data_IF_701250496633
#
_entry.id   IF_701250496633
#
_cell.length_a   1.000
_cell.length_b   1.000
_cell.length_c   1.000
_cell.angle_alpha   90.00
_cell.angle_beta   90.00
_cell.angle_gamma   90.00
#
_symmetry.space_group_name_H-M   'P 1'
#
loop_
_entity.id
_entity.type
_entity.pdbx_description
1 polymer ?
#
# COMPACT_ATOMS: atom_id res chain seq x y z
N UNK A 1 -21.14 31.52 19.00
CA UNK A 1 -21.01 33.07 18.71
C UNK A 1 -19.79 33.18 17.29
N UNK A 2 -21.40 32.58 16.29
CA UNK A 2 -20.28 32.84 14.27
C UNK A 2 -20.43 34.20 14.09
N UNK A 3 -20.58 35.61 14.74
CA UNK A 3 -20.11 36.62 14.76
C UNK A 3 -19.27 37.10 13.68
N UNK A 4 -18.98 37.49 12.70
CA UNK A 4 -18.07 37.96 12.32
C UNK A 4 -17.71 39.62 12.37
N UNK A 5 -17.33 40.20 13.10
CA UNK A 5 -17.18 41.42 14.08
C UNK A 5 -16.18 42.50 12.99
N UNK A 6 -15.43 42.29 12.44
CA UNK A 6 -15.09 42.68 11.37
C UNK A 6 -15.61 42.90 10.29
N UNK A 7 -15.80 44.44 9.42
CA UNK A 7 -16.57 44.28 8.89
C UNK A 7 -15.57 44.47 6.92
N UNK A 8 -14.43 44.73 7.53
CA UNK A 8 -13.53 45.07 6.24
C UNK A 8 -12.50 43.82 6.03
N UNK A 9 -12.89 42.97 5.77
CA UNK A 9 -12.31 41.95 5.11
C UNK A 9 -12.61 41.02 4.06
N UNK A 10 -11.57 41.12 3.02
CA UNK A 10 -11.84 40.17 1.74
C UNK A 10 -11.31 38.68 1.95
N UNK A 11 -11.63 37.92 1.58
CA UNK A 11 -10.21 36.80 1.00
C UNK A 11 -9.59 36.65 0.11
N UNK A 12 -8.23 36.16 0.80
CA UNK A 12 -7.41 36.41 -0.07
C UNK A 12 -6.85 35.07 -0.37
N UNK A 13 -6.54 34.65 -1.93
CA UNK A 13 -6.90 33.30 -2.42
C UNK A 13 -5.38 32.93 -2.79
N UNK A 14 -4.80 31.92 -2.58
CA UNK A 14 -3.27 31.14 -1.95
C UNK A 14 -3.06 31.33 -3.62
N UNK A 15 -1.62 32.18 -4.26
CA UNK A 15 -1.46 31.83 -5.54
C UNK A 15 -0.59 29.96 -5.67
N UNK A 16 -0.25 29.37 -4.50
CA UNK A 16 0.05 28.47 -4.78
C UNK A 16 -0.80 27.20 -4.40
N UNK A 17 -1.32 26.48 -5.14
CA UNK A 17 -2.38 25.76 -4.96
C UNK A 17 -2.04 24.08 -3.88
N UNK A 18 -3.19 23.96 -3.53
CA UNK A 18 -3.19 22.62 -2.51
C UNK A 18 -2.04 21.47 -2.78
N UNK A 19 -2.41 21.18 -4.55
CA UNK A 19 -1.69 20.29 -4.67
C UNK A 19 -0.67 20.43 -5.35
N UNK A 20 -0.23 21.45 -5.28
CA UNK A 20 1.54 21.85 -5.42
C UNK A 20 2.26 21.88 -4.50
N UNK A 21 1.74 22.32 -3.56
CA UNK A 21 2.67 22.07 -1.65
C UNK A 21 2.15 20.73 -1.22
N UNK A 22 0.98 19.71 -1.57
CA UNK A 22 1.31 18.30 -1.33
C UNK A 22 2.77 18.02 -1.71
N UNK A 23 2.66 18.23 -3.04
CA UNK A 23 3.68 17.12 -4.14
C UNK A 23 5.56 17.65 -3.11
N UNK A 24 5.32 18.63 -2.66
CA UNK A 24 6.92 18.97 -1.93
C UNK A 24 6.72 18.50 -0.39
N UNK A 25 5.63 18.22 0.28
CA UNK A 25 5.78 17.91 1.22
C UNK A 25 5.68 16.26 1.77
N UNK A 26 5.78 15.64 0.58
CA UNK A 26 5.45 13.77 0.60
C UNK A 26 6.82 13.46 -0.23
N UNK A 27 7.87 13.77 -0.59
CA UNK A 27 8.55 13.89 -1.36
C UNK A 27 8.06 12.67 -2.37
N UNK A 28 7.42 13.26 -3.31
CA UNK A 28 7.12 12.65 -4.56
C UNK A 28 5.47 12.46 -4.06
N UNK A 29 5.32 11.72 -3.10
CA UNK A 29 3.96 10.94 -2.55
C UNK A 29 2.80 11.79 -2.41
N UNK A 30 1.70 10.82 -3.29
CA UNK A 30 0.39 11.36 -2.89
C UNK A 30 -0.17 11.19 -2.08
N UNK A 31 -0.15 12.15 -1.42
CA UNK A 31 -1.18 12.68 0.12
C UNK A 31 -2.48 13.71 -0.09
N UNK A 32 -3.18 13.66 0.96
CA UNK A 32 -3.90 15.30 0.95
C UNK A 32 -4.03 15.78 2.24
N UNK A 33 -4.02 16.83 2.30
CA UNK A 33 -4.01 17.28 4.12
C UNK A 33 -5.72 17.04 4.63
N UNK A 34 -5.20 16.73 5.62
CA UNK A 34 -7.04 16.44 6.32
C UNK A 34 -7.03 16.93 7.94
N UNK A 35 -8.36 16.33 8.48
CA UNK A 35 -8.37 16.72 9.95
C UNK A 35 -8.48 15.14 10.64
N UNK A 36 -7.98 14.81 11.40
CA UNK A 36 -8.44 13.54 12.15
C UNK A 36 -9.09 13.88 13.21
N UNK A 37 -10.45 14.32 13.95
CA UNK A 37 -10.63 14.64 15.20
C UNK A 37 -11.26 13.06 16.19
N UNK A 38 -10.34 12.93 16.70
CA UNK A 38 -10.54 11.83 17.52
C UNK A 38 -11.35 12.99 18.83
N UNK A 39 -12.38 12.26 19.01
CA UNK A 39 -13.16 12.76 20.38
C UNK A 39 -13.85 11.64 21.31
N UNK A 40 -13.90 11.39 22.82
CA UNK A 40 -14.28 10.56 23.15
C UNK A 40 -13.95 11.33 25.39
N UNK A 41 -14.25 10.05 26.36
CA UNK A 41 -14.14 9.87 27.60
C UNK A 41 -12.61 10.06 28.01
N UNK A 42 -12.57 11.07 29.07
CA UNK A 42 -11.21 11.18 29.31
C UNK A 42 -10.55 9.81 29.43
N UNK A 43 -9.01 9.34 29.24
CA UNK A 43 -8.76 7.90 29.23
C UNK A 43 -9.06 7.12 28.22
N UNK A 44 -9.94 7.44 27.16
CA UNK A 44 -10.25 6.53 26.13
C UNK A 44 -9.31 5.52 25.32
N UNK A 45 -8.59 6.44 25.47
CA UNK A 45 -7.41 6.28 24.31
C UNK A 45 -6.79 7.18 23.30
N UNK A 46 -7.49 7.85 23.04
CA UNK A 46 -6.83 8.92 21.82
C UNK A 46 -5.95 9.61 22.15
N UNK A 47 -5.12 10.33 22.74
CA UNK A 47 -3.81 10.86 22.79
C UNK A 47 -3.07 9.66 22.16
N UNK A 48 -3.08 8.40 22.94
CA UNK A 48 -1.88 7.12 22.47
C UNK A 48 -2.28 6.77 21.25
N UNK A 49 -3.56 6.83 20.42
CA UNK A 49 -3.55 6.15 19.10
C UNK A 49 -3.20 7.07 18.00
N UNK A 50 -3.22 8.59 18.37
CA UNK A 50 -3.05 9.90 17.56
C UNK A 50 -1.37 9.89 17.76
N UNK A 51 -0.87 9.27 18.81
CA UNK A 51 0.67 9.78 18.27
C UNK A 51 1.13 8.27 17.74
N UNK A 52 0.69 7.25 17.79
CA UNK A 52 0.74 6.28 17.30
C UNK A 52 0.84 5.75 16.06
N UNK A 53 -0.09 6.98 15.40
CA UNK A 53 -0.86 6.90 14.41
C UNK A 53 0.01 7.96 13.32
N UNK A 54 0.24 9.10 14.07
CA UNK A 54 1.76 10.16 14.31
C UNK A 54 3.04 9.62 13.63
N UNK A 55 3.61 8.84 14.39
CA UNK A 55 4.61 8.15 14.24
C UNK A 55 4.63 7.07 12.89
N UNK A 56 3.66 6.11 12.51
CA UNK A 56 3.10 5.60 11.63
C UNK A 56 3.23 6.38 10.69
N UNK A 57 2.67 7.37 10.52
CA UNK A 57 2.39 8.25 8.86
C UNK A 57 4.10 8.59 8.45
N UNK A 58 4.35 9.33 9.66
CA UNK A 58 5.83 10.26 9.45
C UNK A 58 6.65 9.24 8.90
N UNK A 59 6.91 7.88 9.79
CA UNK A 59 7.79 6.75 8.99
C UNK A 59 7.23 6.66 7.62
N UNK A 60 6.06 6.76 7.17
CA UNK A 60 5.99 7.10 5.87
C UNK A 60 6.29 7.70 4.89
N UNK A 61 6.62 9.53 5.70
CA UNK A 61 7.54 10.49 5.18
C UNK A 61 5.75 11.38 5.00
N UNK A 62 5.10 10.67 5.54
CA UNK A 62 3.90 11.72 5.69
C UNK A 62 3.65 12.76 6.36
N UNK A 63 3.71 14.52 6.17
CA UNK A 63 3.65 14.94 7.46
C UNK A 63 2.48 14.71 7.92
N UNK A 64 2.47 14.64 9.16
CA UNK A 64 1.51 14.77 10.20
C UNK A 64 1.32 15.25 11.55
N UNK A 65 0.96 16.19 12.40
CA UNK A 65 0.64 16.81 13.46
C UNK A 65 -0.09 16.89 14.49
N UNK A 66 0.54 16.33 15.48
CA UNK A 66 -0.81 16.19 17.07
C UNK A 66 -1.23 17.43 17.50
N UNK A 67 -2.23 17.69 17.47
CA UNK A 67 -2.55 18.41 18.22
C UNK A 67 -3.60 18.20 19.93
N UNK A 68 -2.89 17.99 20.54
CA UNK A 68 -3.52 17.76 22.33
C UNK A 68 -3.92 18.84 23.04
N UNK A 69 -5.02 18.24 23.72
CA UNK A 69 -5.81 18.88 24.80
C UNK A 69 -4.76 19.84 25.98
N UNK A 70 -3.93 19.00 26.30
CA UNK A 70 -2.99 19.75 27.37
C UNK A 70 -1.85 20.46 26.97
N UNK A 71 -1.50 20.54 25.30
CA UNK A 71 -0.49 21.27 25.21
C UNK A 71 -0.77 22.52 24.49
N UNK A 72 -2.04 22.09 23.65
CA UNK A 72 -2.45 23.79 23.02
C UNK A 72 -3.09 24.48 24.89
N UNK A 73 -3.14 24.37 25.80
CA UNK A 73 -3.76 24.95 26.77
C UNK A 73 -2.35 25.68 27.61
N UNK A 74 -1.23 25.02 27.31
CA UNK A 74 0.30 25.86 27.39
C UNK A 74 0.23 27.10 26.35
N UNK A 75 -0.29 27.16 25.06
CA UNK A 75 0.11 28.09 24.34
C UNK A 75 -1.06 28.75 24.10
N UNK A 76 -1.76 29.04 22.74
CA UNK A 76 -2.53 29.13 22.18
C UNK A 76 -4.12 29.54 22.69
N UNK A 77 -4.02 28.83 24.02
CA UNK A 77 -5.51 28.41 24.82
C UNK A 77 -5.49 28.69 26.12
N UNK A 78 -4.05 29.22 26.66
CA UNK A 78 -3.28 29.81 27.85
C UNK A 78 -4.26 30.35 28.45
N UNK A 79 -5.32 31.26 27.83
CA UNK A 79 -6.27 32.41 28.41
C UNK A 79 -7.57 31.99 28.84
N UNK A 80 -8.36 30.60 28.47
CA UNK A 80 -9.23 29.75 28.94
C UNK A 80 -9.54 28.89 29.83
N UNK A 81 -10.44 28.97 30.90
CA UNK A 81 -10.87 28.12 32.01
C UNK A 81 -11.29 27.21 31.53
N UNK A 82 -11.78 26.59 32.22
CA UNK A 82 -12.99 24.93 32.45
C UNK A 82 -14.50 25.69 32.42
N UNK A 83 -14.84 26.72 32.31
CA UNK A 83 -15.89 27.39 31.82
C UNK A 83 -16.98 26.62 30.56
N UNK A 84 -18.34 26.60 30.38
CA UNK A 84 -18.81 26.18 29.28
C UNK A 84 -18.10 27.05 28.01
N UNK A 85 -18.67 28.16 28.31
CA UNK A 85 -18.33 29.26 27.01
C UNK A 85 -16.52 29.13 26.45
N UNK A 86 -15.84 29.15 27.43
CA UNK A 86 -14.18 28.39 27.55
C UNK A 86 -13.71 27.22 27.02
N UNK A 87 -14.61 26.28 27.25
CA UNK A 87 -14.34 25.33 26.95
C UNK A 87 -14.89 25.17 24.88
N UNK A 88 -16.16 26.09 24.77
CA UNK A 88 -16.81 26.02 22.90
C UNK A 88 -15.19 26.85 22.81
N UNK A 89 -14.72 27.58 22.88
CA UNK A 89 -13.90 28.69 22.27
C UNK A 89 -12.62 27.85 22.31
N UNK A 90 -12.29 27.05 23.32
CA UNK A 90 -11.15 26.07 23.16
C UNK A 90 -11.28 25.64 21.80
N UNK A 91 -12.43 24.56 21.85
CA UNK A 91 -12.45 23.61 20.55
C UNK A 91 -13.04 24.86 19.34
N UNK A 92 -13.59 25.65 19.15
CA UNK A 92 -13.28 26.73 17.72
C UNK A 92 -11.86 26.69 17.64
N UNK A 93 -10.83 27.54 18.69
CA UNK A 93 -9.63 27.79 18.15
C UNK A 93 -9.15 26.59 17.42
N UNK A 94 -9.42 25.62 18.33
CA UNK A 94 -8.27 24.45 17.92
C UNK A 94 -9.23 23.69 16.13
N UNK A 95 -9.99 23.96 16.25
CA UNK A 95 -10.66 23.04 14.53
C UNK A 95 -10.10 24.35 13.64
N UNK A 96 -10.30 25.88 13.94
CA UNK A 96 -9.54 26.85 12.98
C UNK A 96 -8.13 26.69 12.57
N UNK A 97 -6.89 26.21 13.80
CA UNK A 97 -5.85 25.49 13.73
C UNK A 97 -5.76 24.33 13.22
N UNK A 98 -6.60 23.05 13.39
CA UNK A 98 -6.68 22.02 12.15
C UNK A 98 -7.03 22.83 11.32
N UNK A 99 -7.64 23.33 10.96
CA UNK A 99 -7.90 24.04 9.05
C UNK A 99 -6.84 24.02 8.48
N UNK A 100 -5.92 25.08 8.77
CA UNK A 100 -4.52 25.48 8.78
C UNK A 100 -3.91 24.62 8.41
N UNK A 101 -3.63 23.51 9.49
CA UNK A 101 -2.55 22.51 9.08
C UNK A 101 -3.31 21.73 8.08
N UNK A 102 -4.31 21.30 7.64
CA UNK A 102 -5.10 20.51 6.82
C UNK A 102 -4.70 21.25 5.17
N UNK A 103 -5.41 22.27 5.37
CA UNK A 103 -4.79 23.67 4.23
C UNK A 103 -3.19 23.61 3.76
N UNK A 104 -2.86 23.58 5.24
CA UNK A 104 -1.40 23.80 4.32
C UNK A 104 -0.69 22.19 4.16
N UNK A 105 -1.50 21.26 3.84
CA UNK A 105 -1.30 19.70 3.17
C UNK A 105 -0.90 18.68 4.57
N UNK A 106 -1.05 18.93 5.63
CA UNK A 106 -0.74 17.94 6.72
C UNK A 106 -1.58 17.49 7.07
N UNK A 107 -1.47 16.24 7.88
CA UNK A 107 -2.55 15.48 8.27
C UNK A 107 -2.87 15.68 9.59
N UNK A 108 -3.45 16.71 10.08
CA UNK A 108 -3.73 17.11 11.45
C UNK A 108 -4.69 16.25 12.51
N UNK A 109 -3.79 15.91 13.31
CA UNK A 109 -4.51 14.69 14.24
C UNK A 109 -4.84 15.34 15.85
N UNK A 110 -6.16 15.58 15.70
CA UNK A 110 -6.86 16.36 17.04
C UNK A 110 -7.39 15.61 18.30
N UNK A 111 -6.70 15.50 19.45
CA UNK A 111 -7.10 14.64 20.34
C UNK A 111 -7.74 15.34 21.71
N UNK A 112 -9.29 15.92 21.78
CA UNK A 112 -10.23 16.16 22.45
C UNK A 112 -10.98 15.34 23.25
N UNK A 113 -11.13 15.66 24.40
CA UNK A 113 -12.61 14.88 25.07
C UNK A 113 -14.08 15.83 23.90
N UNK A 114 -13.87 17.19 23.48
CA UNK A 114 -14.75 17.65 22.55
C UNK A 114 -16.46 17.16 22.71
N UNK A 115 -17.14 17.17 23.90
CA UNK A 115 -18.34 16.14 24.64
C UNK A 115 -19.49 16.87 23.94
N UNK A 116 -20.05 17.94 23.24
CA UNK A 116 -20.99 18.09 22.84
C UNK A 116 -20.67 18.29 21.45
N UNK A 117 -22.41 17.68 20.57
CA UNK A 117 -22.14 17.55 19.65
C UNK A 117 -22.14 18.37 19.04
N UNK A 118 -22.97 19.70 18.97
CA UNK A 118 -22.74 21.42 18.70
C UNK A 118 -21.50 21.58 18.30
N UNK A 119 -20.26 21.26 19.08
CA UNK A 119 -18.92 21.94 19.00
C UNK A 119 -18.13 21.22 18.05
N UNK A 120 -18.13 19.80 18.00
CA UNK A 120 -18.16 18.95 16.83
C UNK A 120 -18.41 19.45 15.47
N UNK A 121 -19.98 19.64 15.11
CA UNK A 121 -20.54 20.00 14.22
C UNK A 121 -20.05 21.18 13.45
N UNK A 122 -19.61 21.99 14.25
CA UNK A 122 -18.85 23.37 14.08
C UNK A 122 -17.19 23.11 13.46
N UNK A 123 -16.67 22.19 14.46
CA UNK A 123 -14.82 21.72 13.85
C UNK A 123 -15.37 21.61 12.42
N UNK A 124 -16.03 20.16 12.43
CA UNK A 124 -16.48 19.95 10.48
C UNK A 124 -16.53 21.03 9.86
N UNK A 125 -17.89 21.55 10.11
CA UNK A 125 -18.22 22.31 9.10
C UNK A 125 -17.52 23.71 8.88
N UNK A 126 -16.36 23.85 9.85
CA UNK A 126 -14.97 24.98 9.46
C UNK A 126 -14.13 24.50 8.35
N UNK A 127 -13.83 22.93 8.62
CA UNK A 127 -13.33 22.44 7.10
C UNK A 127 -14.15 21.82 6.03
N UNK A 128 -15.18 21.49 6.00
CA UNK A 128 -16.27 21.31 5.02
C UNK A 128 -16.34 22.32 4.16
N UNK A 129 -16.78 23.76 4.60
CA UNK A 129 -16.70 24.87 3.70
C UNK A 129 -15.23 25.06 3.61
N UNK A 130 -14.43 24.83 3.55
CA UNK A 130 -12.82 24.85 2.66
C UNK A 130 -12.76 24.18 2.34
N UNK A 131 -13.39 23.07 1.67
CA UNK A 131 -13.51 22.01 1.40
C UNK A 131 -12.30 20.79 1.07
N UNK A 132 -11.55 20.83 2.57
CA UNK A 132 -10.94 19.87 3.47
C UNK A 132 -11.75 18.96 4.25
N UNK A 133 -11.15 17.60 4.29
CA UNK A 133 -11.73 16.55 4.49
C UNK A 133 -11.44 16.56 5.89
N UNK A 134 -12.52 15.95 6.65
CA UNK A 134 -12.35 15.80 8.36
C UNK A 134 -13.16 14.37 8.65
N UNK A 135 -11.92 13.89 9.15
CA UNK A 135 -12.32 12.52 10.17
C UNK A 135 -12.74 12.68 11.54
N UNK A 136 -14.02 12.18 11.96
CA UNK A 136 -14.74 12.06 13.07
C UNK A 136 -14.40 10.85 13.39
N UNK A 137 -13.44 11.08 14.44
CA UNK A 137 -13.24 9.17 14.87
C UNK A 137 -13.66 9.31 16.66
N UNK A 138 -15.02 8.71 16.77
CA UNK A 138 -14.97 8.27 18.09
C UNK A 138 -14.47 6.97 18.90
N UNK A 139 -13.59 7.52 19.79
CA UNK A 139 -12.99 6.76 21.27
C UNK A 139 -13.72 6.11 22.06
N UNK A 140 -14.72 4.84 21.40
CA UNK A 140 -16.24 4.83 22.28
C UNK A 140 -15.12 3.59 23.35
N UNK A 141 -14.95 4.02 23.84
CA UNK A 141 -14.52 3.47 25.48
C UNK A 141 -15.46 3.72 26.56
N UNK A 142 -15.85 2.60 27.14
CA UNK A 142 -16.82 2.26 28.65
C UNK A 142 -16.11 3.39 29.80
N UNK A 143 -17.21 4.04 30.42
CA UNK A 143 -16.90 5.31 31.60
C UNK A 143 -16.06 4.35 32.84
N UNK A 144 -16.56 3.06 32.77
CA UNK A 144 -15.64 2.54 34.21
C UNK A 144 -14.24 1.81 33.79
N UNK A 145 -14.18 1.68 32.54
CA UNK A 145 -12.42 1.39 31.70
C UNK A 145 -12.34 2.26 31.97
N UNK A 146 -12.26 3.89 31.39
CA UNK A 146 -11.88 5.09 31.74
C UNK A 146 -11.35 5.16 33.00
N UNK A 147 -12.70 5.03 33.91
CA UNK A 147 -12.06 5.50 35.56
C UNK A 147 -11.11 4.54 35.76
N UNK A 148 -11.35 3.13 35.68
CA UNK A 148 -10.40 2.35 36.38
C UNK A 148 -8.77 2.77 35.52
N UNK A 149 -8.62 3.38 34.44
CA UNK A 149 -7.46 3.35 33.68
C UNK A 149 -6.76 4.85 34.38
N UNK A 150 -7.74 5.27 34.84
CA UNK A 150 -7.58 7.09 35.24
C UNK A 150 -6.26 7.59 35.26
N UNK A 151 -5.76 7.48 34.05
CA UNK A 151 -4.01 7.87 33.47
C UNK A 151 -3.51 9.10 34.38
N UNK A 152 -4.19 10.09 34.26
CA UNK A 152 -4.15 11.34 34.71
C UNK A 152 -4.42 11.79 36.37
N UNK A 153 -5.24 10.47 36.82
CA UNK A 153 -5.84 10.55 38.32
C UNK A 153 -6.79 11.87 38.33
N UNK A 154 -7.84 11.93 37.29
CA UNK A 154 -8.82 13.42 36.56
C UNK A 154 -9.89 13.00 37.58
N UNK A 155 -9.82 11.05 37.25
CA UNK A 155 -11.56 10.72 37.89
C UNK A 155 -11.31 10.97 39.22
N UNK A 156 -10.50 10.17 39.79
CA UNK A 156 -10.47 10.06 41.25
C UNK A 156 -10.62 11.36 42.41
N UNK A 157 -9.85 12.69 41.21
CA UNK A 157 -10.23 13.99 41.52
C UNK A 157 -11.98 14.63 41.67
N UNK A 158 -12.48 13.91 40.47
CA UNK A 158 -13.95 14.42 40.06
C UNK A 158 -14.91 13.80 41.16
N UNK A 159 -14.60 12.54 41.41
CA UNK A 159 -15.57 11.72 42.50
C UNK A 159 -15.02 12.38 44.15
N UNK A 160 -13.89 12.91 44.30
CA UNK A 160 -13.67 14.24 45.27
C UNK A 160 -14.41 15.11 45.30
N UNK A 161 -15.19 15.66 44.12
CA UNK A 161 -15.35 17.43 44.03
C UNK A 161 -14.59 18.32 43.77
N UNK A 162 -13.51 17.86 43.64
CA UNK A 162 -12.39 18.93 43.20
C UNK A 162 -12.31 19.03 41.85
N UNK A 163 -12.83 18.27 41.23
CA UNK A 163 -12.91 18.89 39.85
C UNK A 163 -14.48 19.18 39.32
N UNK A 164 -15.14 19.60 39.22
CA UNK A 164 -16.28 20.31 38.76
C UNK A 164 -16.53 20.01 37.43
N UNK A 165 -17.79 19.75 36.71
CA UNK A 165 -18.62 19.37 35.65
C UNK A 165 -17.34 18.68 34.72
N UNK A 166 -16.97 17.57 34.97
CA UNK A 166 -15.89 17.16 34.44
C UNK A 166 -16.97 15.40 33.92
N UNK A 167 -16.33 15.93 32.61
CA UNK A 167 -17.46 14.65 31.88
C UNK A 167 -17.29 13.45 32.03
N UNK A 168 -18.39 12.69 31.55
CA UNK A 168 -18.46 11.44 32.23
C UNK A 168 -18.39 11.33 33.75
N UNK A 169 -19.12 12.30 34.40
CA UNK A 169 -19.16 12.40 36.06
C UNK A 169 -20.66 13.11 36.10
N UNK A 170 -20.27 14.26 36.31
CA UNK A 170 -20.86 15.24 36.47
C UNK A 170 -21.80 16.28 35.35
N UNK A 171 -21.00 16.05 33.80
CA UNK A 171 -21.37 16.38 32.78
C UNK A 171 -21.62 15.25 31.86
N UNK A 172 -22.52 14.90 30.85
CA UNK A 172 -22.38 14.30 30.02
C UNK A 172 -21.60 14.19 28.97
N UNK A 173 -21.47 13.19 27.69
CA UNK A 173 -20.71 12.85 26.77
C UNK A 173 -21.93 12.62 25.54
N UNK A 174 -21.77 13.52 24.80
CA UNK A 174 -23.03 13.16 23.50
C UNK A 174 -22.29 12.68 22.42
N UNK A 175 -22.61 10.98 22.37
CA UNK A 175 -21.81 10.44 21.41
C UNK A 175 -22.41 10.80 20.37
N UNK A 176 -21.38 10.09 19.04
CA UNK A 176 -21.63 10.93 17.67
C UNK A 176 -22.31 10.06 17.32
N UNK A 177 -23.19 10.41 16.54
CA UNK A 177 -24.83 9.66 15.89
C UNK A 177 -24.07 9.25 14.25
N UNK A 178 -23.24 9.83 13.51
CA UNK A 178 -22.35 9.71 12.51
C UNK A 178 -21.19 9.80 11.81
N UNK A 179 -20.12 9.56 13.05
CA UNK A 179 -18.69 9.39 13.07
C UNK A 179 -18.78 8.27 11.62
N UNK A 180 -17.01 8.83 11.15
CA UNK A 180 -16.13 8.20 9.83
C UNK A 180 -16.04 6.55 10.68
N UNK A 181 -15.51 6.91 11.77
CA UNK A 181 -14.81 5.40 12.41
C UNK A 181 -15.41 5.23 14.51
N UNK A 182 -15.66 3.99 14.83
CA UNK A 182 -15.74 3.96 16.36
C UNK A 182 -14.64 2.70 16.18
N UNK A 183 -14.04 3.50 17.23
CA UNK A 183 -12.83 2.27 18.14
C UNK A 183 -13.47 1.90 19.15
N UNK A 184 -13.34 0.68 19.25
CA UNK A 184 -13.68 0.16 20.22
C UNK A 184 -12.17 -0.27 21.54
N UNK A 185 -11.61 1.04 21.71
CA UNK A 185 -10.07 1.20 22.33
C UNK A 185 -10.35 -0.26 24.08
N UNK A 186 -11.33 -0.70 24.25
CA UNK A 186 -11.38 -1.57 25.30
C UNK A 186 -10.96 -2.98 24.82
N UNK A 187 -11.09 -3.09 23.67
CA UNK A 187 -10.99 -4.50 22.62
C UNK A 187 -10.13 -4.56 21.68
N UNK A 188 -10.05 -3.56 20.96
CA UNK A 188 -8.59 -3.39 20.18
C UNK A 188 -7.01 -2.76 20.64
N UNK A 189 -6.19 -3.31 20.31
CA UNK A 189 -4.79 -2.91 20.61
C UNK A 189 -4.84 -1.43 19.60
N UNK A 190 -3.35 -0.50 20.27
CA UNK A 190 -2.88 0.46 19.43
C UNK A 190 -2.97 0.11 17.92
N UNK A 191 -2.30 -0.39 17.37
CA UNK A 191 -2.14 -1.14 16.16
C UNK A 191 -3.14 -1.42 15.48
N UNK A 192 -4.11 -1.97 16.06
CA UNK A 192 -5.40 -2.13 15.19
C UNK A 192 -6.19 -0.66 15.29
N UNK A 193 -6.02 -0.24 16.09
CA UNK A 193 -7.40 0.86 15.90
C UNK A 193 -6.27 2.06 15.06
N UNK A 194 -5.06 1.88 15.10
CA UNK A 194 -4.12 3.11 13.65
C UNK A 194 -4.45 2.18 12.48
N UNK A 195 -4.68 0.88 12.63
CA UNK A 195 -4.52 0.21 11.03
C UNK A 195 -6.03 0.56 10.55
N UNK A 196 -7.49 0.75 11.52
CA UNK A 196 -8.44 1.15 11.17
C UNK A 196 -8.95 2.49 10.26
N UNK A 197 -8.21 3.17 11.29
CA UNK A 197 -7.74 4.46 10.78
C UNK A 197 -6.98 5.32 9.58
N UNK A 198 -6.18 3.98 8.93
CA UNK A 198 -5.34 4.10 8.08
C UNK A 198 -6.31 3.69 7.24
N UNK A 199 -6.89 2.71 7.24
CA UNK A 199 -8.00 2.24 6.31
C UNK A 199 -9.12 2.81 5.54
N UNK A 200 -9.17 3.85 6.66
CA UNK A 200 -10.24 5.00 6.30
C UNK A 200 -9.89 6.22 5.20
N UNK A 201 -8.54 6.49 5.65
CA UNK A 201 -7.74 7.12 5.01
C UNK A 201 -7.26 6.62 3.54
N UNK A 202 -7.18 5.44 3.44
CA UNK A 202 -7.08 5.13 2.17
C UNK A 202 -8.40 5.20 0.98
N UNK A 203 -9.30 4.69 1.45
CA UNK A 203 -10.98 4.13 1.66
C UNK A 203 -11.53 6.00 0.86
N UNK A 204 -11.00 6.94 1.48
CA UNK A 204 -11.30 8.60 0.87
C UNK A 204 -9.90 8.91 0.34
N UNK A 205 -9.14 8.18 -0.26
CA UNK A 205 -7.79 8.91 -0.80
C UNK A 205 -7.34 10.15 -1.10
N UNK A 206 -6.81 9.88 0.76
CA UNK A 206 -6.68 10.69 1.24
C UNK A 206 -4.81 10.03 1.35
N UNK A 207 -5.18 8.79 1.47
CA UNK A 207 -3.53 7.90 1.45
C UNK A 207 -3.79 7.41 -0.07
N UNK A 208 -2.46 7.13 -0.54
CA UNK A 208 -2.83 6.11 -1.95
C UNK A 208 -2.37 4.62 -1.27
N UNK A 209 -3.19 3.70 -2.12
CA UNK A 209 -2.89 2.56 -2.00
C UNK A 209 -1.91 2.05 -1.69
N UNK A 210 -0.78 2.61 -2.48
CA UNK A 210 0.61 2.23 -2.49
C UNK A 210 1.43 2.55 -1.30
N UNK A 211 1.26 3.34 -0.60
CA UNK A 211 2.36 3.90 0.41
C UNK A 211 2.33 3.12 1.26
N UNK A 212 1.87 1.94 1.81
CA UNK A 212 1.95 0.96 2.93
C UNK A 212 2.69 -0.35 2.87
N UNK A 213 2.12 -0.42 1.25
CA UNK A 213 2.87 -1.59 0.72
C UNK A 213 4.14 -1.87 1.05
N UNK A 214 5.02 -0.88 1.55
CA UNK A 214 6.43 -0.29 1.65
C UNK A 214 7.13 -0.48 2.59
N UNK A 215 6.78 0.00 4.10
CA UNK A 215 7.48 -0.07 5.08
C UNK A 215 7.64 -1.11 6.15
N UNK A 216 6.80 -2.51 5.89
CA UNK A 216 6.77 -3.83 6.83
C UNK A 216 8.27 -4.22 6.06
N UNK A 217 9.24 -3.74 4.88
CA UNK A 217 10.43 -4.19 4.81
C UNK A 217 11.87 -3.70 5.52
N UNK A 218 11.47 -2.57 6.67
CA UNK A 218 12.38 -2.83 7.46
C UNK A 218 12.80 -3.64 8.94
N UNK A 219 11.48 -3.95 9.41
CA UNK A 219 11.30 -5.08 10.00
C UNK A 219 11.03 -6.75 9.62
N UNK A 220 12.04 -7.72 8.90
CA UNK A 220 12.04 -8.56 8.10
C UNK A 220 10.23 -9.08 7.67
N UNK A 221 10.06 -9.12 6.87
CA UNK A 221 9.15 -9.81 6.09
C UNK A 221 7.68 -10.37 6.70
N UNK A 222 7.46 -10.09 7.78
CA UNK A 222 6.19 -10.55 8.66
C UNK A 222 4.97 -9.39 8.95
N UNK A 223 5.20 -8.28 8.43
CA UNK A 223 4.02 -7.53 9.04
C UNK A 223 3.67 -6.88 8.05
N UNK A 224 3.67 -6.69 6.60
CA UNK A 224 2.32 -6.76 5.63
C UNK A 224 1.82 -7.81 5.60
N UNK A 225 0.48 -7.96 6.41
CA UNK A 225 -0.55 -8.62 6.07
C UNK A 225 -1.09 -9.61 7.03
N UNK A 226 -0.79 -8.19 8.21
CA UNK A 226 -1.76 -8.11 9.32
C UNK A 226 -3.39 -7.62 9.02
N UNK A 227 -3.99 -7.86 8.23
CA UNK A 227 -5.29 -8.24 8.47
C UNK A 227 -6.66 -9.24 7.53
N UNK A 228 -7.01 -9.79 7.64
CA UNK A 228 -7.76 -11.29 7.17
C UNK A 228 -8.24 -11.58 6.14
N UNK A 229 -8.03 -10.60 4.96
CA UNK A 229 -8.20 -10.36 3.56
C UNK A 229 -7.13 -10.95 2.48
N UNK A 230 -7.22 -12.02 1.91
CA UNK A 230 -5.74 -12.76 1.36
C UNK A 230 -5.24 -11.88 0.34
N UNK A 231 -4.19 -11.61 0.67
CA UNK A 231 -3.03 -11.02 -0.26
C UNK A 231 -2.79 -12.35 -1.76
N UNK A 232 -3.86 -12.25 -2.89
CA UNK A 232 -3.28 -13.03 -3.90
C UNK A 232 -2.34 -12.13 -4.95
N UNK A 233 -0.98 -12.95 -5.57
CA UNK A 233 -0.44 -12.55 -6.29
C UNK A 233 -1.06 -11.99 -7.60
N UNK A 234 -1.08 -10.66 -7.99
CA UNK A 234 -1.84 -10.62 -9.19
C UNK A 234 -1.36 -11.71 -10.45
N UNK A 235 -2.50 -12.02 -11.11
CA UNK A 235 -1.62 -13.20 -12.45
C UNK A 235 -1.91 -12.33 -13.50
N UNK A 236 -1.47 -12.68 -14.73
CA UNK A 236 -2.06 -12.16 -15.90
C UNK A 236 -3.11 -13.29 -16.77
N UNK A 237 -3.36 -14.01 -16.46
CA UNK A 237 -5.14 -14.89 -16.92
C UNK A 237 -6.22 -13.85 -16.80
N UNK A 238 -6.65 -13.82 -18.34
CA UNK A 238 -8.04 -13.26 -18.21
C UNK A 238 -9.18 -14.21 -17.66
N UNK A 239 -10.25 -13.62 -17.40
CA UNK A 239 -11.50 -14.52 -16.60
C UNK A 239 -11.68 -15.10 -17.35
N UNK A 240 -12.57 -16.50 -17.13
CA UNK A 240 -12.65 -17.49 -18.25
C UNK A 240 -14.01 -17.06 -19.06
N UNK A 241 -14.35 -16.57 -19.03
CA UNK A 241 -15.95 -15.94 -19.71
C UNK A 241 -15.40 -14.97 -20.71
N UNK A 242 -13.88 -14.43 -20.28
CA UNK A 242 -13.46 -13.37 -21.83
C UNK A 242 -12.64 -14.25 -22.77
N UNK A 243 -12.24 -15.59 -22.31
CA UNK A 243 -11.23 -16.10 -23.51
C UNK A 243 -12.08 -17.10 -24.32
N UNK A 244 -13.38 -16.77 -24.80
CA UNK A 244 -14.01 -17.33 -26.33
C UNK A 244 -13.81 -16.12 -27.01
N UNK A 245 -14.38 -14.96 -26.51
CA UNK A 245 -14.02 -13.39 -27.58
C UNK A 245 -12.88 -13.08 -27.83
N UNK A 246 -11.58 -13.26 -26.93
CA UNK A 246 -10.52 -13.44 -27.16
C UNK A 246 -9.67 -14.07 -28.08
N UNK A 247 -10.24 -15.60 -28.75
CA UNK A 247 -10.17 -16.79 -29.36
C UNK A 247 -10.57 -15.98 -30.98
N UNK A 248 -11.89 -15.64 -31.01
CA UNK A 248 -12.15 -15.18 -32.08
C UNK A 248 -11.40 -13.79 -32.63
N UNK A 249 -11.00 -13.28 -31.81
CA UNK A 249 -10.31 -11.79 -32.08
C UNK A 249 -8.65 -12.68 -32.76
N UNK A 250 -8.49 -13.40 -32.29
CA UNK A 250 -7.12 -13.47 -31.96
C UNK A 250 -7.07 -14.27 -34.02
N UNK A 251 -8.10 -14.87 -34.59
CA UNK A 251 -8.52 -15.07 -35.91
C UNK A 251 -7.64 -14.05 -36.78
N UNK A 252 -8.20 -12.87 -36.44
CA UNK A 252 -8.07 -11.57 -37.09
C UNK A 252 -6.31 -10.79 -36.69
N UNK A 253 -5.89 -11.45 -35.62
CA UNK A 253 -4.74 -10.85 -35.26
C UNK A 253 -3.51 -11.42 -35.68
N UNK A 254 -2.28 -10.50 -35.91
CA UNK A 254 -0.98 -10.90 -36.48
C UNK A 254 -0.23 -12.15 -35.61
N UNK A 255 -0.22 -13.47 -36.17
CA UNK A 255 0.24 -14.62 -35.11
C UNK A 255 2.05 -14.08 -35.45
N UNK A 256 2.17 -14.81 -34.05
CA UNK A 256 3.96 -14.91 -33.26
C UNK A 256 4.16 -16.27 -33.02
N UNK A 257 4.92 -17.13 -33.52
CA UNK A 257 5.32 -18.38 -33.23
C UNK A 257 6.51 -18.17 -31.80
N UNK A 258 5.65 -18.79 -30.66
CA UNK A 258 7.01 -18.95 -29.77
C UNK A 258 7.77 -20.29 -29.44
N UNK A 259 8.89 -20.08 -28.99
CA UNK A 259 9.37 -21.30 -28.64
C UNK A 259 9.12 -22.10 -27.36
N UNK A 260 9.24 -23.29 -26.98
CA UNK A 260 9.67 -24.21 -25.89
C UNK A 260 10.28 -22.96 -24.25
N UNK A 261 11.26 -22.12 -24.26
CA UNK A 261 12.05 -21.29 -23.65
C UNK A 261 10.74 -20.11 -23.49
N UNK A 262 10.50 -19.91 -24.44
CA UNK A 262 9.65 -18.82 -24.30
C UNK A 262 8.31 -18.59 -23.69
N UNK A 263 7.79 -20.05 -24.08
CA UNK A 263 6.66 -20.32 -23.29
C UNK A 263 6.44 -20.78 -21.94
N UNK A 264 8.13 -21.02 -21.24
CA UNK A 264 8.70 -21.14 -19.87
C UNK A 264 8.15 -19.65 -19.35
N UNK A 265 8.96 -18.64 -19.92
CA UNK A 265 8.97 -17.07 -19.43
C UNK A 265 7.71 -16.83 -19.41
N UNK A 266 6.28 -17.34 -20.73
CA UNK A 266 5.11 -17.01 -20.16
C UNK A 266 4.23 -17.66 -19.40
N UNK A 267 5.37 -18.83 -19.21
CA UNK A 267 4.57 -20.08 -17.26
C UNK A 267 5.03 -18.52 -16.63
N UNK A 268 6.05 -18.23 -16.32
CA UNK A 268 6.11 -17.33 -15.00
C UNK A 268 5.67 -16.00 -14.92
N UNK A 269 5.43 -15.24 -16.24
CA UNK A 269 4.71 -13.93 -16.24
C UNK A 269 3.38 -14.51 -15.81
N UNK A 270 2.82 -15.28 -16.26
CA UNK A 270 1.57 -15.78 -16.14
C UNK A 270 1.11 -15.97 -14.58
N UNK A 271 1.52 -16.58 -14.05
CA UNK A 271 1.64 -17.01 -12.54
C UNK A 271 2.18 -15.92 -11.98
N UNK A 272 2.46 -14.61 -12.29
CA UNK A 272 2.77 -13.43 -10.95
C UNK A 272 4.08 -13.93 -10.58
N UNK A 273 5.08 -14.72 -10.30
CA UNK A 273 6.10 -14.60 -10.60
C UNK A 273 7.12 -13.31 -10.30
N UNK A 274 6.80 -12.92 -11.53
CA UNK A 274 7.88 -11.41 -12.11
C UNK A 274 6.78 -10.59 -11.88
N UNK A 275 5.77 -10.51 -10.95
CA UNK A 275 5.06 -9.28 -10.65
C UNK A 275 5.74 -8.22 -10.18
N UNK A 276 5.56 -6.94 -10.70
CA UNK A 276 4.45 -6.29 -11.16
C UNK A 276 4.41 -6.51 -12.29
N UNK A 277 5.41 -6.75 -13.04
CA UNK A 277 5.29 -7.29 -15.06
C UNK A 277 3.94 -7.59 -15.54
N UNK A 278 3.44 -6.39 -16.06
CA UNK A 278 2.38 -6.71 -16.94
C UNK A 278 2.40 -7.60 -18.53
N UNK A 279 3.70 -8.06 -18.65
CA UNK A 279 4.02 -8.93 -19.67
C UNK A 279 5.72 -9.23 -20.04
N UNK A 280 5.89 -9.57 -21.22
CA UNK A 280 7.34 -9.35 -21.81
C UNK A 280 7.63 -7.85 -21.55
N UNK A 281 8.88 -7.27 -21.34
CA UNK A 281 9.14 -6.33 -20.54
C UNK A 281 9.36 -5.22 -21.87
N UNK A 282 8.75 -3.72 -21.94
CA UNK A 282 9.21 -2.90 -22.56
C UNK A 282 10.84 -2.30 -22.37
N UNK A 283 10.76 -1.63 -23.49
CA UNK A 283 12.48 -0.44 -23.39
C UNK A 283 13.19 0.05 -21.80
N UNK A 284 11.69 0.16 -21.84
CA UNK A 284 12.24 1.35 -20.42
C UNK A 284 12.25 0.53 -18.65
N UNK A 285 11.39 -0.82 -19.34
CA UNK A 285 12.09 -1.96 -17.84
C UNK A 285 13.01 -2.51 -18.25
N UNK A 286 13.06 -2.78 -19.52
CA UNK A 286 14.64 -3.68 -20.05
C UNK A 286 15.65 -2.61 -19.80
N UNK A 287 15.77 -1.34 -19.70
CA UNK A 287 16.87 -0.61 -19.57
C UNK A 287 17.00 -1.14 -17.95
N UNK A 288 15.97 -0.46 -16.72
CA UNK A 288 16.28 -0.37 -15.85
C UNK A 288 16.32 -1.87 -15.17
N UNK A 289 16.08 -2.69 -15.73
CA UNK A 289 16.95 -4.08 -15.51
C UNK A 289 18.03 -4.43 -15.43
N UNK A 290 18.68 -4.07 -16.85
CA UNK A 290 19.99 -3.98 -17.11
C UNK A 290 20.98 -3.27 -16.20
N UNK A 291 20.21 -1.82 -15.91
CA UNK A 291 21.30 -0.86 -15.20
C UNK A 291 20.94 -1.06 -13.86
N UNK A 292 19.84 -1.08 -13.41
CA UNK A 292 19.95 -0.99 -11.75
C UNK A 292 19.21 -2.09 -11.43
N UNK A 293 18.59 -3.58 -11.52
CA UNK A 293 18.70 -4.73 -11.47
C UNK A 293 17.12 -4.62 -10.62
N UNK A 294 16.25 -3.42 -11.03
CA UNK A 294 14.95 -3.02 -10.45
C UNK A 294 14.10 -2.33 -11.67
N UNK A 295 12.92 -3.04 -11.22
CA UNK A 295 11.60 -1.82 -12.43
C UNK A 295 11.13 -1.12 -11.26
N UNK A 296 10.57 -0.04 -11.65
CA UNK A 296 10.18 1.27 -11.18
C UNK A 296 8.32 0.90 -11.12
N UNK A 297 7.93 0.51 -9.77
CA UNK A 297 6.39 0.79 -9.79
C UNK A 297 5.88 2.15 -8.93
N UNK A 298 5.27 2.87 -9.64
CA UNK A 298 4.82 4.01 -7.98
C UNK A 298 6.44 4.49 -8.50
N UNK A 299 6.56 4.76 -7.13
CA UNK A 299 7.35 6.06 -6.34
C UNK A 299 8.98 4.57 -6.19
N UNK A 300 8.39 3.23 -6.29
CA UNK A 300 9.18 2.25 -5.61
C UNK A 300 10.15 1.54 -6.74
N UNK A 301 11.32 0.70 -5.96
CA UNK A 301 11.73 0.51 -6.99
C UNK A 301 11.71 -1.37 -6.45
N UNK A 302 11.34 -2.18 -7.57
CA UNK A 302 10.75 -3.50 -6.96
C UNK A 302 11.89 -4.03 -7.54
N UNK A 303 12.72 -5.29 -6.94
CA UNK A 303 13.78 -6.34 -7.47
C UNK A 303 13.50 -7.24 -8.29
N UNK A 304 14.40 -6.99 -9.85
CA UNK A 304 14.30 -7.34 -10.59
C UNK A 304 15.43 -7.44 -11.59
N UNK A 305 16.16 -8.03 -11.58
CA UNK A 305 17.66 -8.15 -11.97
C UNK A 305 17.90 -8.78 -13.22
N UNK A 306 16.97 -9.59 -13.99
CA UNK A 306 16.79 -10.48 -15.13
C UNK A 306 15.76 -10.30 -16.26
N UNK A 307 16.59 -9.94 -17.18
CA UNK A 307 15.29 -9.32 -18.24
C UNK A 307 14.31 -10.95 -18.76
N UNK A 308 13.11 -10.13 -18.79
CA UNK A 308 12.35 -11.32 -19.16
C UNK A 308 11.35 -10.54 -20.41
N UNK A 309 12.29 -11.35 -21.77
CA UNK A 309 11.40 -10.52 -22.88
C UNK A 309 11.34 -11.62 -24.06
N UNK A 310 10.40 -11.38 -24.94
CA UNK A 310 10.39 -11.89 -25.88
C UNK A 310 11.13 -11.46 -27.19
N UNK A 311 12.48 -12.03 -27.39
CA UNK A 311 13.28 -12.12 -28.79
C UNK A 311 12.30 -12.24 -30.64
N UNK A 312 12.25 -11.49 -31.39
CA UNK A 312 11.85 -12.02 -32.17
C UNK A 312 12.69 -11.47 -34.08
N UNK A 313 12.64 -12.30 -34.67
CA UNK A 313 13.63 -11.87 -35.94
C UNK A 313 13.18 -10.74 -36.47
N UNK A 314 14.31 -9.98 -37.58
CA UNK A 314 14.03 -9.15 -38.60
C UNK A 314 12.74 -9.14 -39.38
N UNK A 315 12.48 -9.94 -39.93
CA UNK A 315 11.20 -10.67 -41.09
C UNK A 315 9.96 -10.45 -39.58
N UNK A 316 9.67 -11.02 -38.70
CA UNK A 316 8.83 -10.97 -37.56
C UNK A 316 8.47 -9.44 -37.12
N UNK A 317 9.61 -8.59 -36.94
CA UNK A 317 9.34 -7.11 -36.34
C UNK A 317 8.82 -6.48 -37.96
N UNK A 318 9.38 -6.88 -38.83
CA UNK A 318 9.05 -6.16 -40.02
C UNK A 318 7.15 -6.55 -40.42
N UNK A 319 7.06 -7.48 -39.94
CA UNK A 319 5.86 -8.17 -40.02
C UNK A 319 4.48 -8.21 -39.14
N UNK A 320 5.25 -7.46 -37.71
CA UNK A 320 4.50 -7.42 -36.77
C UNK A 320 4.15 -5.69 -36.44
N UNK A 321 5.23 -4.88 -37.51
CA UNK A 321 5.01 -3.49 -37.07
C UNK A 321 3.68 -3.27 -37.04
N UNK A 322 3.80 -1.68 -36.43
CA UNK A 322 2.02 -1.34 -36.79
C UNK A 322 0.88 -2.09 -35.66
N UNK A 323 0.76 -3.51 -35.42
CA UNK A 323 0.15 -4.30 -35.12
C UNK A 323 -0.32 -3.47 -33.46
N UNK A 324 -1.54 -3.29 -32.89
CA UNK A 324 -2.28 -3.14 -31.76
C UNK A 324 -2.47 -4.21 -31.04
N UNK A 325 -2.41 -5.43 -31.18
CA UNK A 325 -2.08 -6.77 -30.61
C UNK A 325 -1.65 -7.89 -31.09
N UNK A 326 -1.24 -8.87 -30.56
CA UNK A 326 -0.96 -10.02 -31.11
C UNK A 326 -0.77 -11.11 -30.80
N UNK A 327 -1.28 -12.29 -31.32
CA UNK A 327 -1.82 -13.63 -30.92
C UNK A 327 -0.42 -14.38 -30.92
N UNK A 328 0.05 -15.11 -29.58
CA UNK A 328 1.33 -15.93 -29.17
C UNK A 328 0.41 -16.95 -29.13
N UNK A 329 1.52 -18.43 -30.14
CA UNK A 329 1.25 -19.44 -30.69
C UNK A 329 2.31 -20.48 -30.26
N UNK A 330 2.26 -21.36 -29.65
CA UNK A 330 3.03 -22.54 -29.47
C UNK A 330 2.69 -23.75 -29.80
N UNK A 331 2.93 -24.45 -31.17
CA UNK A 331 2.88 -25.65 -31.51
C UNK A 331 1.26 -25.61 -32.21
N UNK A 332 1.16 -24.16 -32.56
CA UNK A 332 -0.62 -23.98 -33.14
C UNK A 332 -1.47 -23.69 -32.34
N UNK A 333 -1.02 -23.67 -31.07
CA UNK A 333 -2.00 -23.46 -29.76
C UNK A 333 -1.89 -21.63 -28.96
N UNK A 334 -2.91 -21.08 -29.35
CA UNK A 334 -2.73 -19.62 -28.73
C UNK A 334 -3.16 -20.09 -27.14
N UNK A 335 -2.04 -19.77 -26.89
CA UNK A 335 -1.71 -19.07 -25.02
C UNK A 335 -1.85 -18.13 -24.72
N UNK A 336 -1.47 -16.84 -25.66
CA UNK A 336 -1.39 -15.59 -25.32
C UNK A 336 -2.02 -14.35 -25.98
N UNK A 337 -2.24 -13.36 -26.08
CA UNK A 337 -2.59 -12.13 -26.60
C UNK A 337 -1.67 -10.86 -25.49
N UNK A 338 -0.76 -10.09 -26.86
CA UNK A 338 0.33 -9.34 -26.28
C UNK A 338 -0.22 -7.94 -26.87
N UNK A 339 -0.66 -7.05 -25.97
CA UNK A 339 -1.30 -6.09 -26.12
C UNK A 339 -0.21 -4.76 -26.28
N UNK A 340 -0.50 -3.44 -27.38
CA UNK A 340 0.24 -2.35 -27.84
C UNK A 340 1.38 -3.08 -27.40
N UNK A 341 1.79 -3.60 -28.80
CA UNK A 341 3.67 -3.95 -28.54
C UNK A 341 4.35 -3.34 -28.73
N UNK A 342 5.53 -2.68 -28.42
CA UNK A 342 6.75 -2.61 -28.40
C UNK A 342 7.90 -2.81 -29.18
N UNK A 343 8.24 -2.91 -29.98
CA UNK A 343 9.39 -3.38 -30.90
C UNK A 343 10.78 -2.51 -30.65
N UNK A 344 11.68 -2.91 -30.01
CA UNK A 344 13.37 -2.01 -29.95
C UNK A 344 14.58 -2.98 -29.74
N UNK A 345 15.77 -2.64 -30.13
CA UNK A 345 17.40 -3.65 -29.62
C UNK A 345 16.88 -4.12 -28.90
N UNK A 346 17.69 -5.54 -29.27
CA UNK A 346 17.34 -6.89 -28.01
C UNK A 346 19.56 -6.17 -28.02
N UNK A 347 20.14 -5.53 -28.89
CA UNK A 347 21.64 -5.52 -28.09
C UNK A 347 22.40 -6.47 -27.08
N UNK A 348 22.05 -7.93 -28.08
CA UNK A 348 22.71 -8.91 -27.22
C UNK A 348 24.42 -8.74 -26.66
N UNK A 349 25.08 -8.30 -27.26
CA UNK A 349 26.15 -8.05 -26.37
C UNK A 349 26.71 -7.64 -25.35
N UNK A 350 25.40 -5.95 -25.33
CA UNK A 350 25.58 -5.31 -24.37
C UNK A 350 24.96 -6.16 -22.67
N UNK A 351 23.52 -6.97 -23.47
CA UNK A 351 22.87 -7.68 -22.32
C UNK A 351 23.78 -8.75 -21.72
N UNK A 352 24.23 -9.78 -22.53
CA UNK A 352 25.04 -10.45 -21.72
C UNK A 352 26.25 -9.86 -20.58
N UNK A 353 26.97 -8.58 -21.75
CA UNK A 353 27.63 -8.28 -20.86
C UNK A 353 27.55 -7.57 -18.84
N UNK A 354 26.11 -6.77 -19.13
CA UNK A 354 25.34 -6.83 -17.89
C UNK A 354 24.80 -7.70 -17.31
N UNK A 355 24.22 -8.71 -17.72
CA UNK A 355 23.29 -9.53 -16.86
C UNK A 355 24.23 -10.87 -16.14
N UNK A 356 25.20 -11.15 -16.98
CA UNK A 356 26.32 -12.40 -16.73
C UNK A 356 27.66 -12.20 -16.39
N UNK A 357 28.10 -10.94 -16.70
CA UNK A 357 29.33 -10.65 -16.63
C UNK A 357 30.58 -11.23 -17.20
N UNK A 358 29.80 -11.52 -18.39
CA UNK A 358 30.65 -11.90 -19.98
C UNK A 358 29.93 -12.44 -20.98
N UNK A 359 30.59 -12.04 -22.48
CA UNK A 359 29.72 -12.27 -23.58
C UNK A 359 30.53 -13.86 -24.03
N UNK A 360 30.86 -14.27 -23.47
CA UNK A 360 31.06 -15.75 -23.78
C UNK A 360 30.12 -16.73 -24.42
N UNK A 361 30.78 -17.14 -26.12
CA UNK A 361 29.28 -17.72 -26.24
C UNK A 361 28.96 -19.11 -26.32
N UNK A 362 30.34 -19.68 -25.73
CA UNK A 362 30.07 -21.03 -25.24
C UNK A 362 29.12 -21.08 -24.05
N UNK A 363 29.10 -20.07 -23.48
CA UNK A 363 28.18 -20.27 -21.86
C UNK A 363 26.48 -20.30 -22.55
N UNK A 364 26.00 -21.80 -21.99
CA UNK A 364 24.64 -21.99 -22.77
C UNK A 364 23.79 -21.17 -22.77
N UNK A 365 23.10 -20.37 -21.50
CA UNK A 365 22.28 -19.32 -21.98
C UNK A 365 22.69 -17.90 -23.28
N UNK A 366 24.22 -18.05 -23.26
CA UNK A 366 24.17 -16.61 -23.17
C UNK A 366 24.15 -17.09 -25.04
N UNK A 367 24.60 -18.45 -25.36
CA UNK A 367 24.24 -18.91 -26.61
C UNK A 367 23.26 -18.62 -27.22
N UNK A 368 22.03 -19.14 -26.56
CA UNK A 368 20.59 -18.79 -26.96
C UNK A 368 20.13 -18.17 -27.11
N UNK A 369 21.17 -16.74 -26.51
CA UNK A 369 20.71 -15.12 -26.67
C UNK A 369 21.11 -14.85 -28.20
N UNK A 370 22.47 -15.23 -28.66
CA UNK A 370 23.05 -14.86 -29.47
C UNK A 370 22.30 -15.64 -30.84
N UNK A 371 21.58 -16.71 -30.98
CA UNK A 371 21.30 -17.65 -31.50
C UNK A 371 19.46 -17.00 -31.70
N UNK A 372 19.17 -16.12 -30.79
CA UNK A 372 17.66 -15.59 -31.24
C UNK A 372 17.78 -14.39 -31.66
N UNK A 373 16.45 -13.89 -31.96
CA UNK A 373 16.38 -12.80 -33.07
C UNK A 373 16.57 -10.87 -32.38
N UNK A 374 17.26 -10.57 -33.42
CA UNK A 374 17.84 -9.10 -33.05
C UNK A 374 16.75 -7.61 -32.41
N UNK A 375 15.49 -8.43 -32.40
CA UNK A 375 14.72 -7.73 -31.55
C UNK A 375 14.19 -7.84 -30.43
N UNK A 376 13.23 -7.49 -29.92
CA UNK A 376 12.39 -7.63 -28.25
C UNK A 376 10.95 -7.08 -28.79
N UNK A 377 10.40 -7.85 -28.41
CA UNK A 377 8.67 -7.69 -28.00
C UNK A 377 8.37 -7.65 -27.04
N UNK A 378 8.07 -6.11 -26.58
CA UNK A 378 7.32 -6.03 -25.37
C UNK A 378 6.06 -5.57 -25.53
N UNK A 379 5.09 -5.70 -24.41
CA UNK A 379 3.78 -5.46 -24.33
C UNK A 379 3.10 -5.87 -23.18
N UNK A 380 1.74 -5.97 -22.69
CA UNK A 380 0.49 -6.39 -22.02
C UNK A 380 0.37 -7.45 -22.11
N UNK A 381 0.79 -8.74 -21.41
CA UNK A 381 -0.27 -9.93 -21.70
C UNK A 381 -1.57 -10.26 -21.13
N UNK A 382 -2.37 -11.06 -22.08
CA UNK A 382 -3.56 -11.49 -21.78
C UNK A 382 -3.30 -12.88 -21.86
N UNK A 383 -3.30 -13.77 -21.04
CA UNK A 383 -3.00 -15.13 -20.94
C UNK A 383 -3.93 -16.01 -21.17
N UNK A 384 -4.45 -16.38 -21.96
CA UNK A 384 -5.70 -17.24 -22.16
C UNK A 384 -6.52 -18.92 -21.63
N UNK A 385 -5.13 -19.33 -21.23
CA UNK A 385 -4.85 -20.60 -20.75
C UNK A 385 -3.43 -20.96 -19.65
N UNK A 386 -3.37 -21.58 -18.83
CA UNK A 386 -2.45 -21.97 -17.83
C UNK A 386 -1.23 -23.12 -18.97
N UNK A 387 -0.20 -22.75 -18.88
CA UNK A 387 0.77 -23.79 -19.17
C UNK A 387 0.77 -25.09 -18.68
N UNK A 388 0.24 -25.77 -18.97
CA UNK A 388 0.28 -27.67 -18.77
C UNK A 388 1.11 -28.23 -19.74
N UNK A 389 2.23 -28.98 -18.98
CA UNK A 389 3.33 -29.79 -19.68
C UNK A 389 2.91 -31.07 -19.92
N UNK A 390 1.82 -31.78 -19.52
CA UNK A 390 1.69 -32.61 -19.61
C UNK A 390 2.51 -33.94 -19.49
N UNK A 391 3.58 -33.89 -19.04
CA UNK A 391 5.39 -34.79 -18.85
C UNK A 391 5.23 -35.72 -17.30
N UNK A 392 3.52 -35.43 -16.98
CA UNK A 392 3.12 -36.06 -15.34
C UNK A 392 4.29 -35.23 -14.39
N UNK A 393 4.68 -34.05 -14.29
CA UNK A 393 5.47 -33.50 -13.09
C UNK A 393 4.25 -32.02 -13.18
N UNK A 394 2.95 -31.85 -13.83
CA UNK A 394 2.11 -30.61 -13.88
C UNK A 394 2.03 -30.30 -12.42
N UNK A 395 1.89 -31.85 -11.28
CA UNK A 395 1.12 -31.48 -9.64
C UNK A 395 2.29 -30.46 -9.14
N UNK A 396 3.18 -30.42 -9.30
CA UNK A 396 4.25 -30.33 -8.95
C UNK A 396 4.26 -28.33 -9.22
N UNK A 397 4.18 -28.33 -10.34
CA UNK A 397 4.03 -26.74 -10.72
C UNK A 397 2.94 -25.79 -10.04
N UNK A 398 3.03 -25.39 -8.83
CA UNK A 398 2.52 -24.82 -7.83
C UNK A 398 2.47 -23.20 -8.36
N UNK A 399 1.58 -22.55 -8.68
CA UNK A 399 1.49 -20.87 -8.73
C UNK A 399 1.90 -20.33 -7.32
N UNK A 400 2.94 -19.13 -7.35
CA UNK A 400 2.74 -18.08 -6.17
C UNK A 400 1.13 -18.79 -5.04
N UNK A 401 0.48 -18.12 -5.46
CA UNK A 401 -0.89 -18.14 -4.91
C UNK A 401 -1.30 -19.66 -4.28
N UNK A 402 -1.18 -20.53 -5.44
CA UNK A 402 -1.04 -22.59 -4.78
C UNK A 402 -0.07 -22.70 -3.76
N UNK A 403 1.01 -22.42 -3.77
CA UNK A 403 1.64 -22.54 -3.09
C UNK A 403 1.38 -21.56 -1.54
N UNK A 404 1.19 -20.33 -1.47
CA UNK A 404 0.65 -19.27 -0.54
C UNK A 404 -0.44 -20.18 0.23
N UNK A 405 -1.42 -20.57 -0.33
CA UNK A 405 -2.66 -21.58 0.38
C UNK A 405 -2.20 -22.69 0.35
N UNK A 406 -1.88 -23.57 -0.18
CA UNK A 406 -1.02 -24.68 0.68
C UNK A 406 -0.40 -24.45 2.27
N UNK A 407 0.64 -23.07 1.93
CA UNK A 407 1.44 -23.39 2.90
C UNK A 407 0.58 -22.29 4.33
N UNK A 408 -0.52 -22.16 4.27
CA UNK A 408 -1.61 -21.86 5.16
C UNK A 408 -2.31 -22.95 5.89
N UNK A 409 -2.84 -23.74 4.58
CA UNK A 409 -3.78 -25.00 5.33
C UNK A 409 -2.46 -25.89 6.23
N UNK A 410 -1.15 -26.04 5.94
CA UNK A 410 -0.42 -26.15 6.67
C UNK A 410 0.27 -25.68 8.13
N UNK A 411 -1.00 -24.74 8.47
CA UNK A 411 0.16 -23.85 9.33
C UNK A 411 1.13 -23.30 9.45
N UNK A 412 1.83 -22.74 8.10
CA UNK A 412 3.17 -22.33 8.63
C UNK A 412 3.46 -21.33 9.39
N UNK A 413 4.03 -20.70 10.13
CA UNK A 413 4.34 -19.54 10.72
C UNK A 413 5.66 -19.49 10.22
N UNK A 414 6.34 -19.86 9.52
CA UNK A 414 7.67 -18.94 9.01
C UNK A 414 8.22 -20.19 7.57
N UNK A 415 8.51 -19.82 6.60
CA UNK A 415 8.54 -20.42 5.24
C UNK A 415 9.89 -20.41 4.89
N UNK A 416 10.79 -21.29 5.01
CA UNK A 416 11.97 -21.22 3.95
C UNK A 416 12.15 -21.64 2.58
N UNK A 417 13.20 -20.84 1.70
CA UNK A 417 13.06 -21.27 0.58
C UNK A 417 14.01 -22.00 -0.03
N UNK A 418 14.59 -23.10 -0.53
CA UNK A 418 16.10 -23.69 -0.91
C UNK A 418 15.19 -23.78 -2.74
N UNK A 419 16.00 -22.90 -3.06
CA UNK A 419 16.54 -23.29 -4.72
C UNK A 419 17.44 -24.14 -5.05
N UNK A 420 17.07 -25.21 -6.08
CA UNK A 420 17.64 -26.14 -6.32
C UNK A 420 17.83 -26.28 -7.88
N UNK A 421 18.93 -26.73 -8.77
CA UNK A 421 18.67 -27.18 -9.89
C UNK A 421 19.76 -28.35 -9.99
N UNK A 422 20.30 -29.19 -9.17
CA UNK A 422 21.20 -30.57 -9.14
C UNK A 422 20.16 -31.17 -7.47
N UNK A 423 20.77 -32.41 -7.85
CA UNK A 423 20.37 -33.70 -6.82
C UNK A 423 20.12 -32.83 -5.07
N UNK A 424 19.76 -33.19 -4.25
CA UNK A 424 20.22 -33.14 -3.25
C UNK A 424 21.19 -33.90 -2.50
N UNK A 425 21.70 -34.03 -1.89
CA UNK A 425 23.01 -34.59 -1.44
C UNK A 425 23.24 -33.68 0.29
N UNK A 426 24.08 -34.44 1.09
CA UNK A 426 23.74 -34.06 2.78
C UNK A 426 24.16 -32.68 2.80
N UNK A 427 25.05 -31.87 1.98
CA UNK A 427 25.60 -30.70 1.89
C UNK A 427 24.31 -29.54 2.12
N UNK A 428 23.27 -29.97 1.05
CA UNK A 428 22.08 -29.29 0.80
C UNK A 428 20.80 -29.24 2.20
N UNK A 429 21.18 -30.77 2.37
CA UNK A 429 20.22 -31.35 3.71
C UNK A 429 20.60 -31.06 4.78
N UNK A 430 21.84 -30.31 5.18
CA UNK A 430 22.82 -29.73 6.18
C UNK A 430 22.17 -28.49 6.42
N UNK A 431 22.33 -27.40 5.56
CA UNK A 431 21.54 -25.68 5.33
C UNK A 431 19.93 -26.13 5.77
N UNK A 432 19.55 -27.37 5.21
CA UNK A 432 17.72 -27.21 5.13
C UNK A 432 17.39 -27.31 6.88
N UNK A 433 18.44 -28.53 7.60
CA UNK A 433 18.25 -28.57 9.15
C UNK A 433 18.58 -27.56 9.73
N UNK A 434 19.91 -27.16 9.28
CA UNK A 434 20.21 -25.75 10.14
C UNK A 434 19.15 -24.92 10.18
N UNK A 435 18.62 -24.16 9.08
CA UNK A 435 17.90 -23.36 8.98
C UNK A 435 16.50 -23.65 9.62
N UNK A 436 16.37 -24.72 9.54
CA UNK A 436 14.91 -25.08 10.21
C UNK A 436 15.45 -24.88 12.38
N UNK A 437 16.46 -25.60 12.18
CA UNK A 437 16.74 -25.61 14.01
C UNK A 437 17.23 -23.65 14.25
N UNK A 438 17.43 -22.97 13.71
CA UNK A 438 17.51 -21.41 13.40
C UNK A 438 16.48 -20.78 13.69
N UNK A 439 15.34 -21.32 12.96
CA UNK A 439 13.63 -20.72 13.44
C UNK A 439 13.35 -20.95 14.19
N UNK A 440 13.59 -22.31 15.06
CA UNK A 440 12.89 -22.68 15.86
C UNK A 440 13.05 -22.33 17.06
N UNK A 441 14.74 -21.66 17.25
CA UNK A 441 15.42 -20.76 18.05
C UNK A 441 14.97 -19.62 18.10
N UNK A 442 14.68 -18.91 16.95
CA UNK A 442 13.45 -17.98 17.21
C UNK A 442 12.29 -17.87 17.60
N UNK A 443 11.83 -19.27 18.01
CA UNK A 443 10.53 -19.42 18.49
C UNK A 443 9.28 -20.02 17.28
N UNK A 444 10.16 -20.21 16.15
CA UNK A 444 8.81 -20.61 14.68
C UNK A 444 8.61 -21.52 15.44
N UNK A 445 7.35 -22.71 14.78
CA UNK A 445 7.02 -24.35 14.99
C UNK A 445 7.72 -24.81 13.46
#
# INVERSE_FOLDING_TARGET
>A
MDYQKATNIRPEEHHVSREKRGKILGHGKSFKGCTIWFTGLSGAGKTSISFALEEQLVSYGIPAYSLDGDNIRYGLNKNLGFSEEDRRENIRRVAEVARLFADAGHICLCSFVSPFTVDRQMARGVHERSGLPFFEVFVDTPLAVCEQRDVKGLYQKARQGLIKSFTGIDQEYEKPEHPELVLKAAQSSIEESVEQVLGILKEHGILSNFMMENNNHLNGHASQFADGNDLVVPELFVPEHKVKDLLNEAEHLPRQEIGTLDLQWLQILSEGWAYPLKGFMREEEYLQVLHFNTITKGEDRINQSVAIVLPITTPDKERLEGAKAIGLYHKNDLYAILRDPQIYYHRKEERCARQFGTTNKDHPHIKLIYESGDWLLGGDLQVLKRVKWNDGLDEYRKTPNELRSKLRELGADAVFAFQLRNPIHNGHALLMTDTRRQLKQKGKI
#
